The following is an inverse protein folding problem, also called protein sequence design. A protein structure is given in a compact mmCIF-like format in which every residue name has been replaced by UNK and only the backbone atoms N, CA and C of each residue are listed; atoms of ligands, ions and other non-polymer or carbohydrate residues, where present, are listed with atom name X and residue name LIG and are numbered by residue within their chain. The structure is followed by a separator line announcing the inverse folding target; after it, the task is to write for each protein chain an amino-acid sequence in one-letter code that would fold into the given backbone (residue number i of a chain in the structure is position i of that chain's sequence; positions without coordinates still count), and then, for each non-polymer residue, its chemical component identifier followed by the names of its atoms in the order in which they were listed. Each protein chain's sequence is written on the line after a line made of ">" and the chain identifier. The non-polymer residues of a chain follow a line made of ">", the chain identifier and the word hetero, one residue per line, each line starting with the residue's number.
data_IF_943859927802
#
_entry.id   IF_943859927802
#
_cell.length_a   1.000
_cell.length_b   1.000
_cell.length_c   1.000
_cell.angle_alpha   90.00
_cell.angle_beta   90.00
_cell.angle_gamma   90.00
#
_symmetry.space_group_name_H-M   'P 1'
#
loop_
_entity.id
_entity.type
_entity.pdbx_description
1 polymer ?
#
# COMPACT_ATOMS: atom_id res chain seq x y z
N UNK A 1 17.02 4.27 -22.85
CA UNK A 1 15.77 5.35 -22.77
C UNK A 1 14.62 4.34 -22.21
N UNK A 2 14.44 3.06 -22.34
CA UNK A 2 12.91 2.22 -22.40
C UNK A 2 12.98 1.80 -20.39
N UNK A 3 14.33 1.43 -20.11
CA UNK A 3 14.54 1.10 -18.65
C UNK A 3 14.14 2.79 -17.68
N UNK A 4 15.04 3.80 -18.28
CA UNK A 4 15.04 4.97 -17.42
C UNK A 4 13.06 5.17 -17.59
N UNK A 5 12.21 5.64 -18.33
CA UNK A 5 10.72 5.58 -18.10
C UNK A 5 10.28 4.78 -16.97
N UNK A 6 10.49 3.55 -16.65
CA UNK A 6 9.76 2.35 -16.47
C UNK A 6 9.68 3.15 -14.74
N UNK A 7 11.22 3.17 -14.44
CA UNK A 7 11.72 3.69 -13.28
C UNK A 7 10.70 5.00 -12.64
N UNK A 8 10.78 5.89 -13.65
CA UNK A 8 9.88 6.99 -13.04
C UNK A 8 8.39 6.91 -13.46
N UNK A 9 7.75 6.04 -13.72
CA UNK A 9 6.65 5.40 -13.59
C UNK A 9 6.22 4.68 -12.34
N UNK A 10 7.58 4.23 -12.02
CA UNK A 10 7.41 3.15 -11.14
C UNK A 10 7.42 4.53 -9.47
N UNK A 11 8.16 5.13 -9.46
CA UNK A 11 8.39 6.13 -8.25
C UNK A 11 7.23 6.82 -8.58
N UNK A 12 6.38 7.47 -9.64
CA UNK A 12 5.24 8.19 -9.43
C UNK A 12 3.97 7.22 -8.49
N UNK A 13 4.06 5.82 -9.19
CA UNK A 13 3.15 4.83 -8.51
C UNK A 13 3.09 4.30 -7.36
N UNK A 14 4.82 4.70 -6.51
CA UNK A 14 5.09 4.45 -5.04
C UNK A 14 4.67 5.96 -3.88
N UNK A 15 4.39 7.20 -4.95
CA UNK A 15 4.19 8.22 -4.54
C UNK A 15 2.82 7.95 -3.96
N UNK A 16 2.06 7.95 -5.13
CA UNK A 16 0.35 7.97 -5.13
C UNK A 16 -0.09 6.80 -4.00
N UNK A 17 0.62 5.70 -3.93
CA UNK A 17 0.16 4.80 -3.30
C UNK A 17 0.54 4.51 -1.67
N UNK A 18 1.50 5.82 -1.73
CA UNK A 18 1.57 6.45 -0.23
C UNK A 18 0.59 7.27 -0.02
N UNK A 19 0.66 7.94 -0.72
CA UNK A 19 -0.93 9.12 0.01
C UNK A 19 -1.80 8.44 0.05
N UNK A 20 -2.57 7.39 -1.04
CA UNK A 20 -3.74 6.78 -0.61
C UNK A 20 -3.35 5.55 0.73
N UNK A 21 -2.60 5.36 1.01
CA UNK A 21 -2.37 4.27 2.16
C UNK A 21 -2.63 5.28 3.29
N UNK A 22 -2.00 6.58 3.34
CA UNK A 22 -2.02 7.42 4.40
C UNK A 22 -3.54 8.15 4.37
N UNK A 23 -3.92 8.48 3.45
CA UNK A 23 -5.50 9.40 3.65
C UNK A 23 -6.78 7.49 4.32
N UNK A 24 -6.17 6.31 3.84
CA UNK A 24 -7.03 5.45 4.37
C UNK A 24 -6.76 5.26 5.79
N UNK A 25 -5.53 5.14 5.92
CA UNK A 25 -5.31 4.88 7.34
C UNK A 25 -6.06 6.26 8.15
N UNK A 26 -5.63 7.27 7.72
CA UNK A 26 -5.78 8.91 8.68
C UNK A 26 -7.39 8.64 8.47
N UNK A 27 -8.14 8.53 7.25
CA UNK A 27 -9.62 8.60 7.55
C UNK A 27 -10.38 7.51 8.40
N UNK A 28 -9.71 6.12 8.47
CA UNK A 28 -9.61 5.03 9.52
C UNK A 28 -9.55 5.98 10.95
N UNK A 29 -8.57 6.07 11.53
CA UNK A 29 -8.55 6.56 12.49
C UNK A 29 -9.28 7.85 12.86
N UNK A 30 -9.27 9.03 12.06
CA UNK A 30 -10.50 9.57 12.48
C UNK A 30 -11.70 8.91 12.47
N UNK A 31 -12.68 8.03 12.56
CA UNK A 31 -13.55 7.15 12.71
C UNK A 31 -13.87 6.40 13.83
N UNK A 32 -12.71 5.80 14.20
CA UNK A 32 -12.16 5.55 15.46
C UNK A 32 -11.64 6.43 16.48
N UNK A 33 -11.36 7.85 16.55
CA UNK A 33 -11.70 8.60 17.03
C UNK A 33 -12.48 9.38 17.38
N UNK A 34 -13.74 9.71 16.73
CA UNK A 34 -15.54 9.99 16.75
C UNK A 34 -15.52 8.65 17.73
N UNK A 35 -15.57 7.53 17.34
CA UNK A 35 -16.55 6.58 18.29
C UNK A 35 -15.44 5.86 19.81
N UNK A 36 -14.57 7.04 20.73
CA UNK A 36 -14.30 6.15 21.54
C UNK A 36 -12.92 5.50 21.62
N UNK A 37 -12.27 5.11 20.52
CA UNK A 37 -11.52 4.05 19.97
C UNK A 37 -12.26 2.64 19.48
N UNK A 38 -13.63 2.66 19.53
CA UNK A 38 -14.58 1.46 18.81
C UNK A 38 -14.44 1.24 17.03
N UNK A 39 -14.48 0.13 16.81
CA UNK A 39 -14.49 -0.48 15.35
C UNK A 39 -16.59 -0.02 15.07
N UNK A 40 -16.59 0.98 14.24
CA UNK A 40 -17.79 1.00 13.58
C UNK A 40 -18.09 -0.20 12.65
N UNK A 41 -16.96 -0.95 11.93
CA UNK A 41 -16.74 -1.77 10.64
C UNK A 41 -18.07 -2.92 11.50
N UNK A 42 -18.71 -3.35 10.60
CA UNK A 42 -19.84 -4.19 11.02
C UNK A 42 -20.62 -4.15 12.42
N UNK A 43 -20.93 -2.71 12.82
CA UNK A 43 -21.61 -2.38 14.18
C UNK A 43 -22.98 -2.90 13.94
N UNK A 44 -23.65 -3.44 14.80
CA UNK A 44 -25.12 -3.59 14.91
C UNK A 44 -25.78 -2.65 15.35
N UNK A 45 -26.68 -1.71 14.71
CA UNK A 45 -27.19 -0.77 15.26
C UNK A 45 -29.03 -0.56 15.95
N UNK A 46 -29.18 -0.62 16.61
CA UNK A 46 -30.04 -0.86 17.80
C UNK A 46 -30.93 0.34 17.93
N UNK A 47 -32.47 0.37 17.42
CA UNK A 47 -33.06 1.69 17.28
C UNK A 47 -33.79 1.87 18.66
N UNK A 48 -33.19 2.73 19.63
CA UNK A 48 -34.22 2.90 20.96
C UNK A 48 -35.57 4.04 20.60
N UNK A 49 -36.67 3.87 21.26
CA UNK A 49 -37.50 4.36 20.28
C UNK A 49 -38.17 6.00 21.08
N UNK A 50 -37.90 6.14 22.59
CA UNK A 50 -37.69 6.34 23.54
C UNK A 50 -37.40 7.90 24.28
N UNK A 51 -35.94 8.12 23.78
CA UNK A 51 -35.32 9.03 23.56
C UNK A 51 -35.07 9.82 22.32
N UNK A 52 -34.22 11.22 23.13
CA UNK A 52 -33.36 12.21 22.26
C UNK A 52 -32.65 11.55 21.05
N UNK A 53 -31.96 10.35 21.32
CA UNK A 53 -30.87 9.66 20.78
C UNK A 53 -31.89 8.68 20.19
N UNK A 54 -31.28 8.29 18.77
CA UNK A 54 -31.66 7.91 17.32
C UNK A 54 -31.35 6.47 17.24
N UNK A 55 -30.07 6.33 17.76
CA UNK A 55 -29.31 5.10 17.58
C UNK A 55 -27.74 4.76 18.52
N UNK A 56 -28.28 3.10 18.96
CA UNK A 56 -27.54 2.56 20.22
C UNK A 56 -27.09 1.34 19.47
N UNK A 57 -25.83 1.26 19.46
CA UNK A 57 -24.85 0.03 19.07
C UNK A 57 -24.98 -1.36 19.77
N UNK A 58 -25.80 -2.18 19.45
CA UNK A 58 -25.49 -3.37 20.13
C UNK A 58 -24.79 -4.18 20.47
N UNK A 59 -24.24 -4.37 19.34
CA UNK A 59 -23.03 -4.95 18.75
C UNK A 59 -21.34 -3.88 18.37
N UNK A 60 -20.34 -3.81 18.80
CA UNK A 60 -19.02 -3.79 18.21
C UNK A 60 -18.74 -4.52 18.11
N UNK A 61 -18.18 -4.77 16.34
CA UNK A 61 -17.19 -5.69 15.81
C UNK A 61 -15.93 -5.96 16.56
N UNK A 62 -15.89 -7.49 16.45
CA UNK A 62 -13.76 -7.49 16.69
C UNK A 62 -13.07 -6.21 16.83
N UNK A 63 -12.11 -5.79 17.58
CA UNK A 63 -11.46 -5.08 17.41
C UNK A 63 -10.07 -4.83 16.44
N UNK A 64 -9.98 -6.37 16.73
CA UNK A 64 -9.17 -7.08 15.48
C UNK A 64 -9.17 -6.77 13.83
N UNK A 65 -10.07 -6.62 13.93
CA UNK A 65 -10.36 -6.10 12.28
C UNK A 65 -10.19 -5.04 11.57
N UNK A 66 -10.37 -4.13 12.30
CA UNK A 66 -9.88 -2.40 11.89
C UNK A 66 -8.59 -2.25 12.20
N UNK A 67 -7.76 -2.49 13.75
CA UNK A 67 -6.37 -2.73 13.39
C UNK A 67 -5.91 -2.94 12.53
N UNK A 68 -6.10 -4.60 11.97
CA UNK A 68 -5.72 -5.27 10.74
C UNK A 68 -5.33 -4.38 9.39
N UNK A 69 -7.09 -3.47 9.38
CA UNK A 69 -6.91 -2.95 8.22
C UNK A 69 -5.72 -1.87 8.26
N UNK A 70 -5.97 -0.88 9.27
CA UNK A 70 -5.14 0.18 9.73
C UNK A 70 -3.72 0.07 9.36
N UNK A 71 -3.58 -1.18 10.37
CA UNK A 71 -1.77 -1.87 10.49
C UNK A 71 -1.30 -1.89 9.39
N UNK A 72 -2.31 -2.68 8.28
CA UNK A 72 -1.47 -3.06 6.87
C UNK A 72 -1.36 -1.96 6.00
N UNK A 73 -2.70 -0.78 6.10
CA UNK A 73 -2.84 -0.06 5.22
C UNK A 73 -0.97 1.20 6.12
N UNK A 74 -0.88 1.09 7.20
CA UNK A 74 0.44 2.48 7.60
C UNK A 74 1.84 1.17 7.63
N UNK A 75 1.63 -0.05 7.46
CA UNK A 75 2.82 -0.70 7.22
C UNK A 75 3.08 -0.35 5.62
N UNK A 76 2.37 -0.70 4.62
CA UNK A 76 2.18 -0.38 3.12
C UNK A 76 2.77 0.80 2.86
N UNK A 77 2.15 2.28 4.14
CA UNK A 77 2.55 3.20 3.51
C UNK A 77 4.18 3.58 4.42
N UNK A 78 4.24 3.13 5.53
CA UNK A 78 6.19 3.42 5.33
C UNK A 78 7.02 2.11 4.56
N UNK A 79 6.51 1.09 3.81
CA UNK A 79 7.13 0.65 3.25
C UNK A 79 7.51 1.54 1.57
N UNK A 80 6.44 1.94 1.07
CA UNK A 80 6.36 2.82 0.20
C UNK A 80 7.37 4.03 0.34
N UNK A 81 7.06 4.43 1.29
CA UNK A 81 8.29 5.71 2.15
C UNK A 81 9.93 5.43 1.38
N UNK A 82 9.78 4.06 2.09
CA UNK A 82 11.73 3.93 2.27
C UNK A 82 12.02 3.67 0.77
N UNK A 83 10.77 2.81 0.19
CA UNK A 83 11.58 2.13 -0.57
C UNK A 83 11.71 3.71 -2.01
N UNK A 84 10.77 4.46 -1.83
CA UNK A 84 11.04 5.74 -2.68
C UNK A 84 12.25 6.27 -2.15
N UNK A 85 12.21 6.43 -0.86
CA UNK A 85 13.77 7.17 -0.47
C UNK A 85 14.86 5.98 -0.52
N UNK A 86 15.41 4.70 -0.64
CA UNK A 86 15.85 4.21 -1.22
C UNK A 86 16.30 4.44 -2.70
N UNK A 87 15.60 4.51 -3.88
CA UNK A 87 15.55 5.18 -4.93
C UNK A 87 15.87 6.36 -5.05
N UNK A 88 15.83 7.36 -4.30
CA UNK A 88 16.67 8.82 -4.66
C UNK A 88 17.58 8.56 -4.29
N UNK A 89 18.19 7.87 -3.14
CA UNK A 89 19.32 7.48 -2.73
C UNK A 89 20.59 7.05 -4.06
N UNK A 90 20.15 6.26 -4.25
CA UNK A 90 20.53 5.33 -5.58
C UNK A 90 21.03 5.93 -6.54
N UNK A 91 19.84 6.71 -6.78
CA UNK A 91 19.57 8.05 -7.89
C UNK A 91 20.65 9.01 -7.72
N UNK A 92 21.48 9.32 -6.49
CA UNK A 92 22.31 10.27 -6.36
C UNK A 92 23.66 9.70 -5.94
N UNK A 93 23.56 8.49 -6.40
CA UNK A 93 25.06 7.89 -6.58
C UNK A 93 25.92 7.16 -7.63
N UNK A 94 25.25 7.36 -8.54
CA UNK A 94 24.86 6.58 -9.87
C UNK A 94 25.43 5.49 -9.97
N UNK A 95 25.26 4.41 -9.04
CA UNK A 95 25.01 2.99 -9.24
C UNK A 95 24.03 2.52 -8.96
N UNK A 96 23.54 3.01 -10.69
CA UNK A 96 22.25 1.87 -10.78
C UNK A 96 22.43 0.67 -11.66
N UNK A 97 22.80 -0.43 -10.86
CA UNK A 97 22.47 -1.68 -11.14
C UNK A 97 21.65 -2.60 -10.89
N UNK A 98 20.31 -2.81 -10.95
CA UNK A 98 19.28 -3.35 -10.51
C UNK A 98 19.18 -4.69 -10.48
N UNK A 99 19.55 -5.71 -9.73
CA UNK A 99 19.85 -6.86 -10.19
C UNK A 99 18.61 -7.87 -9.98
N UNK A 100 18.99 -8.63 -10.94
CA UNK A 100 17.88 -9.92 -11.10
C UNK A 100 16.75 -10.37 -9.68
N UNK A 101 18.16 -10.45 -8.75
CA UNK A 101 17.79 -10.88 -7.68
C UNK A 101 16.96 -10.23 -6.81
N UNK A 102 17.02 -8.69 -6.85
CA UNK A 102 16.28 -7.68 -6.15
C UNK A 102 15.03 -7.39 -6.91
N UNK A 103 14.92 -7.25 -8.33
CA UNK A 103 13.54 -7.16 -9.05
C UNK A 103 12.78 -8.42 -8.57
N UNK A 104 13.42 -9.44 -8.67
CA UNK A 104 12.27 -10.94 -8.02
C UNK A 104 12.05 -10.87 -6.83
N UNK A 105 12.99 -10.24 -5.35
CA UNK A 105 12.18 -10.36 -4.26
C UNK A 105 10.83 -8.99 -4.40
N UNK A 106 11.26 -7.81 -5.19
CA UNK A 106 10.38 -6.68 -5.37
C UNK A 106 9.23 -7.36 -5.63
N UNK A 107 8.93 -7.97 -6.77
CA UNK A 107 7.67 -8.83 -7.24
C UNK A 107 6.51 -9.67 -6.00
N UNK A 108 7.96 -10.53 -5.88
CA UNK A 108 7.23 -11.53 -4.38
C UNK A 108 6.40 -10.86 -3.51
N UNK A 109 7.01 -10.14 -3.02
CA UNK A 109 6.75 -8.20 -2.18
C UNK A 109 5.82 -7.94 -2.42
N UNK A 110 5.60 -7.40 -3.79
CA UNK A 110 4.18 -6.49 -4.24
C UNK A 110 3.40 -7.07 -4.49
N UNK A 111 3.09 -8.94 -4.50
CA UNK A 111 2.16 -9.79 -4.95
C UNK A 111 1.60 -9.64 -3.47
N UNK A 112 2.56 -10.09 -2.30
CA UNK A 112 2.02 -10.25 -0.95
C UNK A 112 1.39 -8.80 -0.59
N UNK A 113 1.57 -7.63 -1.36
CA UNK A 113 0.88 -6.56 -0.89
C UNK A 113 -0.35 -6.17 -1.30
N UNK A 114 -0.22 -6.63 -2.31
CA UNK A 114 -1.46 -6.56 -3.02
C UNK A 114 -2.84 -7.66 -2.59
N UNK A 115 -2.36 -8.44 -1.96
CA UNK A 115 -3.43 -9.61 -1.42
C UNK A 115 -3.99 -8.92 0.14
N UNK A 116 -2.85 -8.53 0.72
CA UNK A 116 -3.24 -7.99 2.12
C UNK A 116 -4.20 -6.51 2.09
N UNK A 117 -3.91 -5.85 0.69
CA UNK A 117 -4.85 -4.51 0.22
C UNK A 117 -6.12 -4.97 -0.19
N UNK A 118 -6.00 -6.44 -1.10
CA UNK A 118 -7.71 -6.88 -1.67
C UNK A 118 -8.46 -7.33 0.02
N UNK A 119 -7.63 -8.01 0.59
CA UNK A 119 -8.00 -8.80 1.66
C UNK A 119 -8.83 -7.15 2.72
N UNK A 120 -8.03 -6.27 2.77
CA UNK A 120 -8.60 -4.99 3.50
C UNK A 120 -9.78 -4.33 2.58
N UNK A 121 -10.05 -4.32 1.60
CA UNK A 121 -10.85 -3.64 0.20
C UNK A 121 -12.28 -4.39 0.71
N UNK A 122 -12.18 -5.60 0.92
CA UNK A 122 -13.13 -6.32 0.94
C UNK A 122 -13.63 -6.80 2.23
N UNK A 123 -12.80 -6.57 3.45
CA UNK A 123 -12.96 -6.23 4.92
C UNK A 123 -13.91 -4.72 4.77
N UNK A 124 -13.30 -3.78 3.90
CA UNK A 124 -14.53 -2.50 3.95
C UNK A 124 -15.51 -2.57 3.69
N UNK A 125 -15.31 -3.20 1.98
CA UNK A 125 -16.66 -3.21 1.55
C UNK A 125 -17.76 -3.88 2.39
N UNK A 126 -17.80 -5.14 2.63
CA UNK A 126 -18.31 -6.18 3.54
C UNK A 126 -18.85 -5.46 4.90
N UNK A 127 -18.24 -4.86 5.85
CA UNK A 127 -18.49 -3.98 7.17
C UNK A 127 -19.50 -3.13 6.75
N UNK A 128 -18.89 -2.34 5.59
CA UNK A 128 -20.00 -1.34 5.45
C UNK A 128 -21.29 -1.54 4.83
N UNK A 129 -21.43 -2.22 3.88
CA UNK A 129 -22.41 -3.02 3.62
C UNK A 129 -23.67 -3.53 4.72
N UNK A 130 -23.08 -4.49 6.02
CA UNK A 130 -23.36 -4.98 6.98
C UNK A 130 -23.81 -3.83 7.91
N UNK A 131 -23.16 -2.85 8.21
CA UNK A 131 -23.21 -1.70 8.77
C UNK A 131 -24.60 -0.78 8.21
N UNK A 132 -24.95 0.02 6.40
CA UNK A 132 -25.98 0.20 5.99
C UNK A 132 -27.26 -0.59 6.23
N UNK A 133 -26.96 -2.40 6.14
CA UNK A 133 -27.90 -2.90 5.82
C UNK A 133 -28.61 -2.68 7.02
N UNK A 134 -28.00 -2.56 8.34
CA UNK A 134 -28.93 -2.70 9.86
C UNK A 134 -29.09 -1.43 10.54
N UNK A 135 -29.13 -0.23 9.46
CA UNK A 135 -29.41 1.48 9.56
C UNK A 135 -30.62 0.98 8.91
N UNK A 136 -30.63 0.66 7.28
CA UNK A 136 -31.98 0.37 7.09
C UNK A 136 -32.41 -0.14 7.42
N UNK A 137 -32.69 -1.66 7.71
CA UNK A 137 -33.55 -2.45 9.13
C UNK A 137 -34.23 -1.39 10.27
N UNK A 138 -34.13 -0.11 10.74
CA UNK A 138 -34.47 0.10 11.70
C UNK A 138 -35.61 1.46 10.81
N UNK A 139 -35.82 1.24 9.59
CA UNK A 139 -37.04 2.01 9.10
C UNK A 139 -36.84 3.52 8.93
N UNK A 140 -35.91 4.11 9.78
CA UNK A 140 -36.02 5.63 9.95
C UNK A 140 -34.91 5.96 9.17
N UNK A 141 -34.54 5.64 8.29
CA UNK A 141 -33.46 6.35 7.00
C UNK A 141 -33.73 5.61 5.61
N UNK A 142 -34.34 6.32 4.34
CA UNK A 142 -34.07 5.44 2.88
C UNK A 142 -33.01 5.04 2.51
N UNK A 143 -32.03 5.69 3.12
CA UNK A 143 -30.57 6.12 2.88
C UNK A 143 -29.29 5.73 3.38
N UNK A 144 -28.46 4.59 3.73
CA UNK A 144 -26.99 4.82 4.69
C UNK A 144 -26.45 5.97 4.33
N UNK A 145 -26.74 6.79 3.86
CA UNK A 145 -26.15 8.53 3.68
C UNK A 145 -27.02 9.56 4.42
N UNK A 146 -28.02 9.16 4.72
CA UNK A 146 -29.27 9.67 5.49
C UNK A 146 -28.59 9.52 6.95
N UNK A 147 -27.91 8.58 7.35
CA UNK A 147 -27.71 8.33 8.55
C UNK A 147 -26.57 9.28 9.30
N UNK A 148 -25.86 9.95 8.44
CA UNK A 148 -24.99 11.27 8.86
C UNK A 148 -25.13 12.40 9.29
N UNK A 149 -26.38 12.37 8.81
CA UNK A 149 -27.51 13.62 9.59
C UNK A 149 -28.17 14.02 10.36
N UNK A 150 -28.40 12.69 11.11
CA UNK A 150 -28.84 11.77 12.57
C UNK A 150 -28.13 12.23 13.38
N UNK A 151 -28.88 12.90 14.40
CA UNK A 151 -28.32 12.78 15.87
C UNK A 151 -28.03 11.49 16.91
N UNK A 152 -26.60 11.10 17.21
CA UNK A 152 -26.01 9.73 17.45
C UNK A 152 -26.36 9.79 19.15
N UNK A 153 -26.54 8.65 19.82
CA UNK A 153 -26.10 9.41 21.24
C UNK A 153 -24.76 9.99 21.85
N UNK A 154 -24.90 10.40 22.46
CA UNK A 154 -23.47 11.03 22.61
C UNK A 154 -22.94 10.16 24.27
N UNK A 155 -21.76 9.59 23.76
CA UNK A 155 -20.56 10.79 23.58
C UNK A 155 -20.57 9.89 21.55
N UNK A 156 -21.45 9.69 21.14
CA UNK A 156 -20.39 9.17 19.52
C UNK A 156 -21.20 10.31 19.11
N UNK A 157 -20.35 10.97 17.86
CA UNK A 157 -20.68 11.90 17.26
C UNK A 157 -20.44 10.65 15.68
N UNK A 158 -21.28 10.60 14.97
CA UNK A 158 -21.71 10.23 13.17
C UNK A 158 -21.94 10.84 12.36
N UNK A 159 -21.31 12.19 12.80
CA UNK A 159 -21.19 13.10 11.19
C UNK A 159 -20.19 12.49 10.28
N UNK A 160 -20.08 12.56 9.46
CA UNK A 160 -19.77 12.20 8.30
C UNK A 160 -18.59 11.01 8.11
N UNK A 161 -19.55 10.21 9.14
CA UNK A 161 -18.95 8.71 9.07
C UNK A 161 -18.83 7.82 7.39
N UNK A 162 -20.14 7.71 7.05
CA UNK A 162 -20.15 7.88 5.38
C UNK A 162 -19.34 7.83 4.78
N UNK A 163 -19.14 9.39 4.53
CA UNK A 163 -18.15 9.77 3.48
C UNK A 163 -16.74 9.59 4.08
N UNK A 164 -16.57 9.41 5.54
CA UNK A 164 -14.59 8.74 5.55
C UNK A 164 -14.75 7.55 5.37
N UNK A 165 -15.69 6.57 5.65
CA UNK A 165 -15.25 4.83 5.18
C UNK A 165 -15.83 4.91 3.62
N UNK A 166 -16.41 5.29 2.85
CA UNK A 166 -16.36 5.64 1.45
C UNK A 166 -15.75 5.95 1.05
N UNK A 167 -15.23 7.15 1.29
CA UNK A 167 -13.38 7.74 1.44
C UNK A 167 -12.19 6.36 1.11
N UNK A 168 -12.15 5.92 2.41
CA UNK A 168 -11.07 4.85 2.14
C UNK A 168 -11.40 3.79 1.96
N UNK A 169 -12.74 3.21 1.42
CA UNK A 169 -12.74 2.52 0.40
C UNK A 169 -13.11 2.60 -0.81
N UNK A 170 -12.89 3.86 -1.57
CA UNK A 170 -12.68 4.35 -2.61
C UNK A 170 -10.93 4.36 -2.82
N UNK A 171 -10.49 4.53 -1.89
CA UNK A 171 -8.78 4.91 -2.01
C UNK A 171 -8.03 3.43 -1.51
N UNK A 172 -9.11 2.53 -0.87
CA UNK A 172 -8.30 0.71 -0.62
C UNK A 172 -8.50 0.62 -2.04
N UNK A 173 -9.33 0.79 -2.94
CA UNK A 173 -9.67 0.19 -4.11
C UNK A 173 -8.89 0.63 -5.31
N UNK A 174 -8.44 2.76 -5.26
CA UNK A 174 -7.81 2.66 -6.27
C UNK A 174 -5.54 2.30 -5.81
N UNK A 175 -5.76 2.19 -4.58
CA UNK A 175 -4.09 1.96 -3.83
C UNK A 175 -4.22 0.13 -4.65
N UNK A 176 -5.00 -0.87 -4.70
CA UNK A 176 -4.93 -1.64 -5.30
C UNK A 176 -4.54 -1.69 -6.75
N UNK A 177 -5.58 -0.71 -7.43
CA UNK A 177 -5.03 -0.87 -8.75
C UNK A 177 -3.95 -0.35 -9.18
N UNK A 178 -3.01 0.43 -8.42
CA UNK A 178 -1.95 1.14 -8.44
C UNK A 178 -0.74 0.16 -7.86
N UNK A 179 -1.40 -1.06 -7.56
CA UNK A 179 -0.33 -2.07 -6.59
C UNK A 179 -0.18 -3.01 -8.17
N UNK A 180 -1.37 -3.53 -9.01
CA UNK A 180 -1.19 -4.10 -9.97
C UNK A 180 -0.79 -3.56 -11.13
N UNK A 181 -0.78 -2.36 -11.00
CA UNK A 181 0.56 -1.89 -11.95
C UNK A 181 1.68 -1.56 -11.92
N UNK A 182 2.36 -1.48 -10.69
CA UNK A 182 3.63 -1.79 -10.04
C UNK A 182 3.89 -3.41 -10.46
N UNK A 183 3.27 -4.22 -10.31
CA UNK A 183 2.90 -5.77 -10.56
C UNK A 183 3.74 -5.82 -11.76
N UNK A 184 2.76 -5.12 -13.03
CA UNK A 184 3.22 -5.45 -14.18
C UNK A 184 4.33 -4.87 -14.81
N UNK A 185 4.50 -3.36 -14.01
CA UNK A 185 5.43 -2.87 -14.12
C UNK A 185 6.82 -3.75 -13.91
N UNK A 186 7.18 -4.16 -12.98
CA UNK A 186 8.06 -5.21 -12.02
C UNK A 186 8.50 -6.26 -13.22
N UNK A 187 7.04 -6.95 -13.44
CA UNK A 187 7.17 -8.14 -14.66
C UNK A 187 7.97 -7.51 -15.54
N UNK A 188 7.40 -6.74 -16.06
CA UNK A 188 7.90 -5.94 -17.68
C UNK A 188 9.47 -6.09 -17.13
N UNK A 189 10.12 -4.92 -16.48
CA UNK A 189 11.28 -4.75 -15.96
C UNK A 189 12.11 -6.03 -15.63
N UNK A 190 11.35 -7.16 -15.09
CA UNK A 190 12.40 -8.42 -15.09
C UNK A 190 12.50 -9.13 -16.34
N UNK A 191 11.52 -8.82 -17.46
CA UNK A 191 11.26 -9.80 -18.77
C UNK A 191 12.41 -8.63 -19.22
N UNK A 192 12.66 -7.74 -19.40
CA UNK A 192 13.72 -6.74 -20.44
C UNK A 192 14.63 -6.83 -19.59
N UNK A 193 15.19 -7.26 -18.68
CA UNK A 193 16.24 -7.25 -17.89
C UNK A 193 17.32 -8.77 -17.99
N UNK A 194 16.23 -9.81 -18.12
CA UNK A 194 16.49 -11.22 -18.58
C UNK A 194 16.69 -11.10 -20.18
N UNK A 195 16.05 -10.90 -20.75
CA UNK A 195 16.20 -10.50 -22.21
C UNK A 195 17.46 -9.86 -22.67
N UNK A 196 17.92 -8.63 -22.07
CA UNK A 196 18.93 -7.83 -21.74
C UNK A 196 20.25 -9.09 -21.70
N UNK A 197 20.38 -9.76 -21.13
CA UNK A 197 21.53 -10.72 -20.66
C UNK A 197 21.30 -11.41 -21.91
N UNK A 198 21.95 -11.09 -23.04
CA UNK A 198 22.54 -12.36 -24.19
C UNK A 198 23.23 -13.00 -23.01
N UNK A 199 22.93 -14.60 -23.34
CA UNK A 199 24.19 -15.63 -23.02
C UNK A 199 25.65 -14.85 -23.34
N UNK A 200 26.35 -14.34 -22.34
CA UNK A 200 27.62 -14.33 -23.05
C UNK A 200 28.42 -15.16 -22.38
N UNK A 201 28.51 -16.43 -23.42
CA UNK A 201 29.36 -17.33 -22.27
C UNK A 201 31.13 -16.52 -22.38
N UNK A 202 31.62 -16.53 -21.49
CA UNK A 202 32.78 -16.13 -21.19
C UNK A 202 34.07 -16.88 -22.52
N UNK A 203 33.47 -16.23 -23.69
CA UNK A 203 34.60 -16.44 -24.28
C UNK A 203 36.17 -16.11 -23.77
N UNK A 204 36.72 -16.25 -23.46
CA UNK A 204 38.34 -16.35 -22.79
C UNK A 204 39.01 -15.74 -24.32
N UNK A 205 38.90 -14.84 -25.07
CA UNK A 205 39.66 -13.74 -25.73
C UNK A 205 39.28 -12.59 -25.49
N UNK A 206 39.31 -12.00 -24.34
CA UNK A 206 39.83 -10.30 -24.16
C UNK A 206 41.05 -10.20 -24.46
N UNK A 207 41.49 -9.73 -24.76
CA UNK A 207 43.11 -10.09 -24.75
C UNK A 207 43.56 -8.50 -23.50
N UNK A 208 42.67 -8.67 -22.41
CA UNK A 208 43.39 -7.42 -21.24
C UNK A 208 44.14 -8.63 -20.63
N UNK A 209 44.13 -9.49 -20.99
CA UNK A 209 46.04 -10.25 -20.52
C UNK A 209 47.14 -9.84 -21.39
N UNK A 210 47.80 -8.67 -21.59
CA UNK A 210 48.76 -8.36 -22.13
C UNK A 210 49.66 -7.78 -20.95
N UNK A 211 50.26 -8.07 -20.19
CA UNK A 211 51.67 -7.73 -19.38
C UNK A 211 51.54 -6.00 -19.01
N UNK A 212 51.52 -5.97 -18.24
CA UNK A 212 51.37 -4.83 -17.05
C UNK A 212 51.84 -5.21 -15.74
N UNK A 213 51.88 -6.16 -14.85
CA UNK A 213 52.15 -6.76 -14.02
C UNK A 213 53.54 -7.16 -13.56
N UNK A 214 54.65 -7.50 -14.37
CA UNK A 214 55.52 -8.28 -14.10
C UNK A 214 57.16 -7.90 -14.56
N UNK A 215 56.81 -6.35 -14.93
CA UNK A 215 58.19 -5.66 -14.98
C UNK A 215 58.16 -4.53 -13.99
N UNK A 216 58.34 -4.74 -13.21
CA UNK A 216 59.53 -4.43 -12.01
C UNK A 216 59.57 -5.06 -10.69
N UNK A 217 60.93 -5.49 -10.80
CA UNK A 217 61.97 -5.50 -9.43
C UNK A 217 62.62 -6.76 -9.63
N UNK A 218 63.61 -6.34 -10.63
CA UNK A 218 64.92 -6.75 -10.07
C UNK A 218 65.99 -5.92 -10.45
N UNK A 219 66.80 -5.61 -9.58
CA UNK A 219 67.95 -4.17 -9.79
C UNK A 219 68.71 -4.50 -10.73
N UNK A 220 69.47 -4.08 -11.44
CA UNK A 220 71.01 -3.78 -12.14
C UNK A 220 71.85 -3.79 -10.90
N UNK A 221 72.77 -5.27 -11.32
CA UNK A 221 73.87 -5.28 -10.21
C UNK A 221 75.01 -5.55 -11.78
N UNK A 222 76.10 -4.58 -11.92
CA UNK A 222 77.41 -4.41 -12.41
C UNK A 222 78.02 -5.09 -11.77
N UNK A 223 78.91 -6.02 -12.72
CA UNK A 223 80.58 -6.10 -12.82
C UNK A 223 80.79 -7.16 -13.64
#
# INVERSE_FOLDING_TARGET
>A
MALLWLERVELLLYGASFICGVVSSAALAVTQGEFEGHCILYGDVSSNSTGKAIFTFSAFSSYSLCYFVSVISLLISLYCFCIMLYWVYVSCIDEVTRGTRWLNISVVVSVLILFFLLVSACVLRVGMNNLCDSILKTKRVQKCAEAQDLTWISPYDGSRFYTNLYSAESAAWVNFFFWIVVVVLLSIQKRLSSSSAPFQPLSGLDPEWTTSETEAIIGTQRA
#
